data_IF_684929635429
#
_entry.id   IF_684929635429
#
_cell.length_a   1.000
_cell.length_b   1.000
_cell.length_c   1.000
_cell.angle_alpha   90.00
_cell.angle_beta   90.00
_cell.angle_gamma   90.00
#
_symmetry.space_group_name_H-M   'P 1'
#
loop_
_entity.id
_entity.type
_entity.pdbx_description
1 polymer ?
#
# COMPACT_ATOMS: atom_id res chain seq x y z
N UNK A 1 -12.59 -14.60 36.40
CA UNK A 1 -12.82 -13.25 35.87
C UNK A 1 -10.98 -13.13 35.17
N UNK A 2 -10.62 -13.51 34.68
CA UNK A 2 -9.82 -13.53 33.69
C UNK A 2 -9.03 -11.61 33.32
N UNK A 3 -8.47 -11.07 34.39
CA UNK A 3 -7.77 -9.58 33.71
C UNK A 3 -6.82 -10.13 32.61
N UNK A 4 -7.30 -9.84 31.39
CA UNK A 4 -6.13 -9.71 30.60
C UNK A 4 -5.09 -8.52 30.87
N UNK A 5 -4.01 -8.74 31.25
CA UNK A 5 -3.07 -7.98 31.62
C UNK A 5 -2.92 -6.93 30.21
N UNK A 6 -3.30 -6.26 30.09
CA UNK A 6 -2.69 -5.36 28.52
C UNK A 6 -1.42 -4.75 29.14
N UNK A 7 0.06 -5.17 28.08
CA UNK A 7 1.16 -4.64 28.53
C UNK A 7 0.86 -2.98 28.98
N UNK A 8 1.49 -2.34 29.75
CA UNK A 8 1.19 -0.69 29.60
C UNK A 8 2.06 -0.25 28.49
N UNK A 9 1.27 0.77 28.14
CA UNK A 9 1.56 1.03 26.37
C UNK A 9 3.17 1.99 26.60
N UNK A 10 3.37 2.30 27.77
CA UNK A 10 4.97 2.29 27.35
C UNK A 10 6.24 0.94 27.58
N UNK A 11 5.58 -0.18 27.82
CA UNK A 11 6.28 -1.59 27.77
C UNK A 11 6.28 -1.49 26.03
N UNK A 12 5.23 -1.44 25.58
CA UNK A 12 4.78 -1.90 23.91
C UNK A 12 5.69 -0.54 23.04
N UNK A 13 5.99 0.57 23.13
CA UNK A 13 6.50 1.43 23.04
C UNK A 13 7.94 1.15 22.69
N UNK A 14 8.70 0.67 24.45
CA UNK A 14 10.11 0.80 24.47
C UNK A 14 10.40 -0.70 23.64
N UNK A 15 9.50 -1.74 23.84
CA UNK A 15 9.77 -2.85 22.48
C UNK A 15 10.17 -2.31 21.25
N UNK A 16 9.45 -1.61 20.67
CA UNK A 16 9.25 -1.10 19.53
C UNK A 16 10.99 -0.53 19.17
N UNK A 17 11.15 0.35 20.08
CA UNK A 17 12.70 0.93 20.18
C UNK A 17 13.36 0.23 20.04
N UNK A 18 13.70 -1.09 20.87
CA UNK A 18 14.35 -1.53 21.24
C UNK A 18 14.72 -2.47 19.80
N UNK A 19 13.42 -2.63 18.90
CA UNK A 19 13.68 -3.80 18.20
C UNK A 19 14.18 -3.13 16.61
N UNK A 20 13.93 -1.56 16.90
CA UNK A 20 14.09 -0.98 15.86
C UNK A 20 15.61 -0.51 15.73
N UNK A 21 16.45 -0.36 17.46
CA UNK A 21 17.57 -0.26 17.36
C UNK A 21 18.60 -0.95 17.46
N UNK A 22 18.30 -2.59 17.57
CA UNK A 22 18.54 -3.91 17.35
C UNK A 22 18.39 -4.17 16.03
N UNK A 23 17.45 -3.51 14.94
CA UNK A 23 18.15 -3.84 13.66
C UNK A 23 19.02 -2.43 12.91
N UNK A 24 19.00 -1.33 13.38
CA UNK A 24 19.83 -0.52 12.96
C UNK A 24 21.03 -0.70 13.17
N UNK A 25 21.35 -0.94 14.40
CA UNK A 25 22.83 -2.06 15.18
C UNK A 25 23.06 -3.03 14.47
N UNK A 26 22.25 -4.00 14.19
CA UNK A 26 22.68 -5.05 12.87
C UNK A 26 22.76 -4.84 11.70
N UNK A 27 22.27 -3.74 11.27
CA UNK A 27 22.32 -2.88 9.75
C UNK A 27 24.08 -2.56 9.49
N UNK A 28 24.29 -1.99 10.77
CA UNK A 28 25.71 -0.79 10.54
C UNK A 28 27.26 -1.91 11.00
N UNK A 29 26.23 -2.81 11.73
CA UNK A 29 27.73 -4.18 12.59
C UNK A 29 27.81 -5.59 11.31
N UNK A 30 27.08 -5.56 10.68
CA UNK A 30 26.71 -6.69 9.73
C UNK A 30 27.36 -6.86 8.31
N UNK A 31 28.12 -5.65 7.94
CA UNK A 31 28.51 -5.57 6.65
C UNK A 31 28.16 -6.09 5.34
N UNK A 32 26.70 -7.12 6.02
CA UNK A 32 26.35 -8.19 4.71
C UNK A 32 25.27 -7.08 3.92
N UNK A 33 24.92 -5.87 3.93
CA UNK A 33 24.76 -5.08 2.78
C UNK A 33 25.03 -3.88 2.75
N UNK A 34 26.34 -3.72 2.41
CA UNK A 34 27.33 -2.51 1.80
C UNK A 34 27.08 -2.62 0.14
N UNK A 35 26.62 -3.23 -0.54
CA UNK A 35 25.40 -2.37 -1.32
C UNK A 35 24.67 -1.21 -1.17
N UNK A 36 24.58 -0.18 -1.91
CA UNK A 36 23.86 0.83 -2.28
C UNK A 36 22.38 0.47 -2.89
N UNK A 37 22.59 -0.88 -3.33
CA UNK A 37 21.68 -1.47 -4.13
C UNK A 37 20.69 -2.60 -3.39
N UNK A 38 20.81 -2.80 -2.28
CA UNK A 38 20.52 -4.10 -1.64
C UNK A 38 19.09 -3.44 -0.22
N UNK A 39 19.86 -2.20 0.10
CA UNK A 39 18.37 -1.54 1.48
C UNK A 39 17.43 -1.49 1.15
N UNK A 40 16.57 -1.47 0.24
CA UNK A 40 14.83 -1.38 -0.13
C UNK A 40 14.22 -2.74 -0.41
N UNK A 41 15.48 -3.56 -0.69
CA UNK A 41 14.96 -5.05 0.20
C UNK A 41 14.49 -5.71 1.35
N UNK A 42 15.47 -5.11 1.88
CA UNK A 42 15.41 -5.03 3.60
C UNK A 42 13.79 -4.29 4.28
N UNK A 43 13.50 -3.76 3.65
CA UNK A 43 12.04 -2.70 4.12
C UNK A 43 10.91 -3.82 3.04
N UNK A 44 11.62 -4.25 1.87
CA UNK A 44 10.46 -5.43 1.49
C UNK A 44 10.49 -7.00 2.56
N UNK A 45 11.50 -7.06 3.18
CA UNK A 45 12.03 -8.40 3.99
C UNK A 45 11.03 -8.37 5.17
N UNK A 46 11.17 -6.80 5.75
CA UNK A 46 10.68 -6.69 6.75
C UNK A 46 8.78 -6.50 6.70
N UNK A 47 8.26 -5.83 5.70
CA UNK A 47 7.07 -6.07 5.20
C UNK A 47 6.72 -7.50 5.16
N UNK A 48 7.42 -8.10 4.30
CA UNK A 48 6.88 -9.73 4.27
C UNK A 48 7.24 -10.72 5.93
N UNK A 49 7.66 -9.91 6.52
CA UNK A 49 7.60 -10.76 8.31
C UNK A 49 6.40 -10.55 8.69
N UNK A 50 6.14 -9.12 8.97
CA UNK A 50 4.99 -8.46 9.35
C UNK A 50 3.63 -9.01 8.67
N UNK A 51 3.64 -8.93 7.07
CA UNK A 51 2.65 -9.50 6.52
C UNK A 51 2.16 -11.38 6.89
N UNK A 52 3.84 -12.45 7.06
CA UNK A 52 3.13 -13.51 7.69
C UNK A 52 3.08 -14.02 9.27
N UNK A 53 3.59 -13.00 10.17
CA UNK A 53 3.09 -12.58 11.62
C UNK A 53 1.76 -12.23 11.56
N UNK A 54 1.16 -11.37 10.66
CA UNK A 54 -0.21 -10.96 11.18
C UNK A 54 -0.72 -12.11 10.20
N UNK A 55 -0.25 -13.26 9.35
CA UNK A 55 -1.19 -14.28 9.01
C UNK A 55 -1.32 -14.87 9.96
N UNK A 56 -0.02 -15.64 10.96
CA UNK A 56 -0.18 -16.26 12.20
C UNK A 56 -0.71 -15.88 13.21
N UNK A 57 -0.47 -14.69 13.65
CA UNK A 57 -1.59 -13.95 14.81
C UNK A 57 -2.40 -13.39 14.23
N UNK A 58 -3.52 -13.55 14.89
CA UNK A 58 -4.71 -13.23 14.05
C UNK A 58 -5.08 -11.96 14.69
N UNK A 59 -4.34 -10.99 13.83
CA UNK A 59 -4.35 -9.58 13.87
C UNK A 59 -4.31 -8.69 12.39
N UNK A 60 -5.14 -8.54 12.06
CA UNK A 60 -5.87 -8.04 10.28
C UNK A 60 -4.81 -6.40 10.69
N UNK A 61 -4.30 -5.90 11.53
CA UNK A 61 -3.56 -4.76 11.80
C UNK A 61 -1.77 -4.81 10.95
N UNK A 62 -1.71 -6.18 11.27
CA UNK A 62 -0.69 -6.61 10.94
C UNK A 62 -0.34 -7.06 9.72
N UNK A 63 -1.27 -7.90 8.95
CA UNK A 63 -1.27 -7.63 7.49
C UNK A 63 -1.61 -6.75 6.91
N UNK A 64 -2.32 -5.59 7.64
CA UNK A 64 -2.40 -4.48 6.43
C UNK A 64 -0.74 -3.56 6.64
N UNK A 65 -0.08 -3.60 7.76
CA UNK A 65 0.85 -2.87 8.05
C UNK A 65 2.12 -3.64 7.04
N UNK A 66 2.21 -5.14 7.13
CA UNK A 66 2.83 -5.93 6.70
C UNK A 66 2.90 -5.32 4.88
N UNK A 67 1.39 -6.06 4.29
CA UNK A 67 1.31 -5.00 2.48
C UNK A 67 2.00 -3.75 2.50
N UNK A 68 1.32 -2.60 3.49
CA UNK A 68 1.95 -1.26 3.50
C UNK A 68 3.74 -1.40 3.31
N UNK A 69 4.54 -2.16 3.94
CA UNK A 69 5.77 -1.57 4.00
C UNK A 69 6.60 -2.23 3.29
N UNK A 70 5.37 -3.40 2.89
CA UNK A 70 6.01 -4.90 1.48
C UNK A 70 5.95 -3.57 0.39
N UNK A 71 4.96 -2.70 0.18
CA UNK A 71 4.53 -1.95 -1.29
C UNK A 71 5.85 -1.05 -0.78
N UNK A 72 5.79 -0.16 -0.29
CA UNK A 72 7.02 1.12 0.38
C UNK A 72 8.21 0.06 0.10
N UNK A 73 8.78 -0.60 0.00
CA UNK A 73 10.15 -1.26 0.25
C UNK A 73 10.01 -1.54 -1.77
N UNK A 74 9.27 -2.05 -1.82
CA UNK A 74 8.94 -2.80 -3.73
C UNK A 74 9.29 -1.34 -4.50
N UNK A 75 8.39 -0.04 -4.02
CA UNK A 75 8.35 1.02 -5.10
C UNK A 75 9.97 1.67 -4.55
N UNK A 76 10.54 1.15 -3.79
CA UNK A 76 12.15 1.98 -3.41
C UNK A 76 13.19 1.28 -3.78
N UNK A 77 13.05 -0.41 -4.17
CA UNK A 77 13.78 -1.32 -4.93
C UNK A 77 13.42 -1.11 -6.41
N UNK A 78 12.26 -0.69 -6.89
CA UNK A 78 12.18 -0.49 -8.45
C UNK A 78 12.49 1.00 -8.45
N UNK A 79 12.54 2.11 -7.43
CA UNK A 79 13.65 3.54 -8.08
C UNK A 79 14.94 3.24 -7.63
N UNK A 80 14.91 2.38 -7.32
CA UNK A 80 16.43 2.54 -7.08
C UNK A 80 17.28 1.58 -8.00
N UNK A 81 16.73 0.63 -8.45
CA UNK A 81 17.33 0.05 -9.44
C UNK A 81 17.07 0.50 -10.76
N UNK A 82 16.47 1.83 -11.33
CA UNK A 82 16.28 2.20 -12.26
C UNK A 82 16.44 3.69 -12.32
N UNK A 83 16.72 4.06 -10.91
CA UNK A 83 17.14 5.68 -11.10
C UNK A 83 15.96 6.55 -11.42
N UNK A 84 15.05 6.14 -11.44
CA UNK A 84 13.69 7.38 -11.74
C UNK A 84 12.84 7.58 -10.02
N UNK A 85 13.93 8.11 -9.90
CA UNK A 85 13.41 8.78 -8.14
C UNK A 85 12.04 9.91 -8.83
N UNK A 86 11.83 10.62 -10.11
CA UNK A 86 10.98 11.75 -9.93
C UNK A 86 9.76 10.92 -10.15
N UNK A 87 9.75 9.44 -10.90
CA UNK A 87 8.01 9.30 -10.31
C UNK A 87 7.78 9.04 -9.22
N UNK A 88 8.26 9.12 -8.11
CA UNK A 88 7.84 9.42 -6.81
C UNK A 88 6.11 10.06 -6.40
N UNK A 89 6.67 11.53 -7.60
CA UNK A 89 5.15 11.74 -7.70
C UNK A 89 3.65 11.42 -8.19
N UNK A 90 3.73 10.23 -8.71
CA UNK A 90 2.70 9.56 -9.00
C UNK A 90 2.78 7.89 -8.81
N UNK A 91 3.89 7.33 -8.18
CA UNK A 91 3.87 5.73 -7.84
C UNK A 91 3.56 6.08 -6.56
N UNK A 92 3.52 6.57 -5.42
CA UNK A 92 2.90 6.87 -4.16
C UNK A 92 1.44 6.44 -3.94
N UNK A 93 0.89 6.28 -5.32
CA UNK A 93 -0.93 5.89 -5.00
C UNK A 93 -0.69 4.38 -5.10
N UNK A 94 0.35 3.89 -5.06
CA UNK A 94 0.44 2.16 -5.10
C UNK A 94 0.30 1.68 -3.59
N UNK A 95 0.67 2.83 -2.60
CA UNK A 95 0.54 2.59 -1.29
C UNK A 95 -0.59 2.56 -0.60
N UNK A 96 -1.97 3.21 -0.51
CA UNK A 96 -3.38 2.94 -0.56
C UNK A 96 -3.76 1.53 -1.55
N UNK A 97 -3.32 1.29 -2.50
CA UNK A 97 -3.86 0.34 -2.90
C UNK A 97 -3.29 -0.77 -2.05
N UNK A 98 -1.90 -0.97 -1.86
CA UNK A 98 -1.22 -2.09 -1.04
C UNK A 98 -1.76 -2.40 0.87
N UNK A 99 -2.25 -0.74 1.16
CA UNK A 99 -3.56 -1.12 2.25
C UNK A 99 -4.82 -1.84 1.92
N UNK A 100 -5.37 -1.32 0.89
CA UNK A 100 -6.23 -2.29 0.19
C UNK A 100 -5.81 -3.47 0.15
N UNK A 101 -5.46 -3.78 -0.39
CA UNK A 101 -4.89 -5.45 -0.59
C UNK A 101 -4.50 -6.04 0.86
N UNK A 102 -4.23 -5.79 1.93
CA UNK A 102 -4.12 -6.00 3.65
C UNK A 102 -5.37 -6.22 4.05
N UNK A 103 -5.79 -5.07 3.99
CA UNK A 103 -7.28 -5.12 4.76
C UNK A 103 -8.25 -6.06 3.77
N UNK A 104 -8.56 -6.16 2.64
CA UNK A 104 -8.79 -7.63 2.01
C UNK A 104 -8.52 -8.82 2.27
N UNK A 105 -7.44 -9.25 2.49
CA UNK A 105 -6.71 -10.31 2.75
C UNK A 105 -7.59 -10.74 4.53
N UNK A 106 -6.87 -9.43 5.46
CA UNK A 106 -7.54 -9.34 6.73
C UNK A 106 -9.26 -9.49 6.81
N UNK A 107 -10.23 -8.78 6.07
CA UNK A 107 -11.45 -9.37 5.86
C UNK A 107 -11.87 -10.50 5.36
N UNK A 108 -10.78 -10.98 4.63
CA UNK A 108 -11.48 -12.50 4.06
C UNK A 108 -11.33 -13.52 4.86
N UNK A 109 -9.80 -13.17 6.21
CA UNK A 109 -9.74 -14.75 6.79
C UNK A 109 -10.64 -14.26 8.11
N UNK A 110 -11.25 -13.32 8.67
CA UNK A 110 -12.07 -12.56 9.69
C UNK A 110 -13.47 -12.64 9.54
N UNK A 111 -13.86 -13.16 7.99
CA UNK A 111 -14.96 -13.14 7.19
C UNK A 111 -15.73 -11.59 7.23
N UNK A 112 -15.34 -10.42 7.87
CA UNK A 112 -15.82 -9.23 8.05
C UNK A 112 -15.82 -8.63 6.56
N UNK A 113 -17.03 -8.61 6.52
CA UNK A 113 -17.71 -8.19 5.02
C UNK A 113 -17.48 -6.62 4.78
N UNK A 114 -17.93 -5.66 6.15
CA UNK A 114 -17.72 -4.48 5.68
C UNK A 114 -16.19 -4.25 5.51
N UNK A 115 -15.31 -4.70 5.91
CA UNK A 115 -13.87 -4.38 5.73
C UNK A 115 -13.83 -5.08 4.04
N UNK A 116 -13.99 -5.99 3.61
CA UNK A 116 -13.50 -6.19 2.55
C UNK A 116 -14.38 -5.30 1.41
N UNK A 117 -15.51 -5.06 1.50
CA UNK A 117 -16.40 -4.00 1.07
C UNK A 117 -15.52 -2.75 0.77
N UNK A 118 -14.82 -2.01 2.07
CA UNK A 118 -14.13 -1.30 1.83
C UNK A 118 -13.08 -1.20 1.72
N UNK A 119 -12.07 -2.44 1.39
CA UNK A 119 -10.91 -2.77 0.97
C UNK A 119 -10.83 -2.32 -0.72
N UNK A 120 -12.51 -2.94 -1.20
CA UNK A 120 -12.52 -2.88 -2.48
C UNK A 120 -12.39 -1.74 -3.18
N UNK A 121 -13.08 -0.97 -2.20
CA UNK A 121 -13.38 0.75 -2.50
C UNK A 121 -11.46 1.33 -2.81
N UNK A 122 -11.36 1.30 -2.01
CA UNK A 122 -10.10 1.65 -1.31
C UNK A 122 -9.29 1.29 -2.76
N UNK A 123 -8.77 0.27 -2.91
CA UNK A 123 -8.01 -0.26 -4.04
C UNK A 123 -8.56 0.36 -5.52
N UNK A 124 -10.39 0.69 -6.13
CA UNK A 124 -10.49 0.85 -6.79
C UNK A 124 -9.98 2.65 -6.53
N UNK A 125 -10.20 3.36 -5.79
CA UNK A 125 -9.98 4.54 -5.72
C UNK A 125 -8.56 4.80 -5.90
N UNK A 126 -7.66 3.58 -5.49
CA UNK A 126 -5.76 3.84 -5.14
C UNK A 126 -5.47 3.55 -7.01
N UNK A 127 -6.28 2.80 -7.71
CA UNK A 127 -6.24 2.75 -8.64
C UNK A 127 -6.22 3.90 -10.00
N UNK A 128 -7.61 4.12 -9.41
CA UNK A 128 -8.18 5.42 -10.39
C UNK A 128 -6.90 7.00 -9.98
N UNK A 129 -6.45 6.88 -8.77
CA UNK A 129 -5.44 7.81 -8.09
C UNK A 129 -4.50 7.23 -9.11
N UNK A 130 -3.97 6.07 -9.32
CA UNK A 130 -2.56 5.92 -10.09
C UNK A 130 -2.72 5.86 -11.64
N UNK A 131 -3.52 5.84 -12.24
CA UNK A 131 -3.91 5.91 -13.64
C UNK A 131 -4.36 7.56 -13.83
N UNK A 132 -4.95 8.51 -13.21
CA UNK A 132 -4.62 9.62 -13.21
C UNK A 132 -3.58 10.40 -12.85
N UNK A 133 -2.63 10.65 -11.93
CA UNK A 133 -1.22 10.36 -11.83
C UNK A 133 -0.35 10.09 -12.54
N UNK A 134 -0.58 8.98 -12.84
CA UNK A 134 0.86 8.57 -13.79
C UNK A 134 0.42 8.91 -15.08
N UNK A 135 -0.87 9.42 -15.78
CA UNK A 135 -0.90 9.77 -17.06
C UNK A 135 -0.45 11.07 -17.05
N UNK A 136 -0.97 12.21 -15.94
CA UNK A 136 -0.56 13.26 -15.69
C UNK A 136 1.20 13.56 -16.07
N UNK A 137 1.50 12.80 -14.87
CA UNK A 137 3.23 13.51 -15.00
C UNK A 137 4.09 12.58 -16.10
N UNK A 138 3.69 11.40 -16.45
CA UNK A 138 4.29 10.82 -17.68
C UNK A 138 4.09 11.30 -18.79
N UNK A 139 2.76 11.68 -19.07
CA UNK A 139 2.29 12.30 -20.50
C UNK A 139 2.31 13.66 -20.61
N UNK A 140 2.35 14.84 -19.88
CA UNK A 140 2.58 15.89 -19.63
C UNK A 140 3.53 16.50 -19.47
N UNK A 141 4.25 15.65 -18.13
CA UNK A 141 5.36 16.35 -17.59
C UNK A 141 6.71 15.37 -18.04
N UNK A 142 6.44 14.01 -18.73
CA UNK A 142 7.63 13.20 -18.90
C UNK A 142 8.44 13.15 -18.18
N UNK A 143 7.96 12.44 -16.85
CA UNK A 143 9.13 12.48 -15.32
C UNK A 143 9.97 11.47 -15.42
N UNK A 144 9.62 10.36 -16.41
CA UNK A 144 10.80 9.34 -16.46
C UNK A 144 11.41 9.70 -17.90
N UNK A 145 11.29 10.62 -17.94
CA UNK A 145 12.29 11.26 -19.58
C UNK A 145 12.39 10.91 -20.67
N UNK A 146 11.18 9.68 -20.86
CA UNK A 146 11.10 8.50 -21.66
C UNK A 146 11.08 7.02 -21.89
N UNK A 147 11.79 6.99 -20.23
CA UNK A 147 11.87 5.71 -19.96
C UNK A 147 10.39 4.79 -20.26
N UNK A 148 9.39 5.28 -19.84
CA UNK A 148 8.25 4.71 -19.99
C UNK A 148 7.25 5.60 -21.14
N UNK A 149 7.02 4.95 -22.03
CA UNK A 149 6.57 5.42 -23.42
C UNK A 149 5.10 5.33 -23.10
N UNK A 150 4.15 5.79 -22.66
CA UNK A 150 2.43 6.24 -22.92
C UNK A 150 2.15 6.06 -24.32
N UNK A 151 1.21 5.36 -24.49
CA UNK A 151 0.50 5.34 -25.91
C UNK A 151 -0.71 6.88 -25.88
N UNK A 152 -0.42 7.89 -27.08
CA UNK A 152 -1.48 8.76 -26.30
C UNK A 152 -2.85 8.36 -26.48
N UNK A 153 -3.44 7.44 -27.12
CA UNK A 153 -4.78 6.93 -26.95
C UNK A 153 -5.20 6.64 -25.34
N UNK A 154 -4.08 6.11 -24.59
CA UNK A 154 -4.48 6.16 -23.24
C UNK A 154 -5.25 6.50 -21.91
N UNK A 155 -4.72 7.93 -22.30
CA UNK A 155 -5.26 8.86 -21.66
C UNK A 155 -7.05 9.05 -21.74
N UNK A 156 -7.42 9.20 -22.96
CA UNK A 156 -8.28 9.27 -23.30
C UNK A 156 -9.27 8.22 -22.92
N UNK A 157 -8.92 6.76 -23.13
CA UNK A 157 -9.54 5.55 -22.38
C UNK A 157 -9.52 4.94 -20.93
N UNK A 158 -8.73 5.87 -20.39
CA UNK A 158 -8.53 6.15 -19.27
C UNK A 158 -9.91 7.40 -18.14
N UNK A 159 -10.25 8.11 -18.97
CA UNK A 159 -10.95 9.21 -18.85
C UNK A 159 -11.99 8.81 -18.70
N UNK A 160 -12.55 8.33 -20.04
CA UNK A 160 -14.04 7.25 -20.36
C UNK A 160 -14.28 6.12 -18.86
N UNK A 161 -13.28 5.59 -19.14
CA UNK A 161 -13.18 4.01 -17.92
C UNK A 161 -13.68 4.76 -17.09
N UNK A 162 -13.24 5.99 -16.00
CA UNK A 162 -13.19 6.62 -15.13
C UNK A 162 -14.71 7.65 -14.78
N UNK A 163 -15.17 8.21 -16.35
CA UNK A 163 -16.46 8.43 -16.35
C UNK A 163 -17.57 7.68 -16.22
N UNK A 164 -17.64 6.44 -16.97
CA UNK A 164 -18.84 5.22 -16.66
C UNK A 164 -18.46 4.66 -15.26
N UNK A 165 -17.52 4.81 -14.44
CA UNK A 165 -17.31 3.88 -13.26
C UNK A 165 -18.15 4.77 -12.62
N UNK A 166 -17.94 6.37 -11.97
CA UNK A 166 -18.74 7.22 -11.74
C UNK A 166 -20.09 7.17 -11.83
N UNK A 167 -20.26 7.45 -13.14
CA UNK A 167 -21.96 7.09 -13.43
C UNK A 167 -22.82 6.14 -13.11
N UNK A 168 -22.60 4.56 -13.38
CA UNK A 168 -22.43 3.14 -12.89
C UNK A 168 -22.69 3.19 -11.15
N UNK A 169 -21.79 4.38 -10.54
CA UNK A 169 -22.05 4.02 -9.66
C UNK A 169 -23.07 5.40 -8.35
N UNK A 170 -23.20 6.22 -9.55
CA UNK A 170 -24.36 7.11 -9.28
C UNK A 170 -25.61 6.82 -9.08
N UNK A 171 -25.98 5.35 -10.37
CA UNK A 171 -26.99 4.79 -10.94
C UNK A 171 -27.46 4.10 -9.81
N UNK A 172 -26.64 3.00 -8.97
CA UNK A 172 -26.35 2.14 -8.42
C UNK A 172 -26.71 2.93 -6.74
N UNK A 173 -25.66 4.40 -6.30
CA UNK A 173 -26.02 4.75 -5.27
C UNK A 173 -27.95 5.35 -5.19
N UNK A 174 -28.27 5.54 -6.48
CA UNK A 174 -29.42 6.56 -6.14
C UNK A 174 -30.77 4.93 -6.37
N UNK A 175 -30.45 4.31 -6.39
CA UNK A 175 -31.58 2.83 -6.67
C UNK A 175 -31.91 2.11 -4.79
N UNK A 176 -31.03 2.91 -3.85
CA UNK A 176 -31.86 2.58 -2.70
C UNK A 176 -32.79 3.57 -2.18
N UNK A 177 -34.05 3.07 -2.23
CA UNK A 177 -34.80 3.78 -1.87
C UNK A 177 -35.15 4.06 0.21
N UNK A 178 -35.54 5.33 0.24
CA UNK A 178 -35.21 5.87 1.83
C UNK A 178 -36.33 4.70 2.78
N UNK A 179 -35.87 3.83 3.31
CA UNK A 179 -36.27 3.27 4.57
C UNK A 179 -35.75 4.15 5.89
N UNK A 180 -36.30 4.98 5.84
CA UNK A 180 -36.84 5.71 6.94
C UNK A 180 -38.88 5.92 7.04
N UNK A 181 -38.89 5.05 7.92
CA UNK A 181 -40.38 5.40 8.17
C UNK A 181 -40.54 4.33 9.41
#
# INVERSE_FOLDING_TARGET
MNASREAPPGVILGAILIVIGMAVLAFRYLDVFAGQETWPWLIVGLGAVLFVVGLVVPNSGLVIGGTVVATIGGILAWQNQTGLWATWAWIWTLIPIGAGVGSLIGGLRTGDREMRDSALWQIVIGLALLAVFFLFFEQFVGLSGGAIDVPTWVMPVVLVGLGVLILVRGFIGSAEPDRAT
#
